data_IF_487526497573
#
_entry.id   IF_487526497573
#
_cell.length_a   1.000
_cell.length_b   1.000
_cell.length_c   1.000
_cell.angle_alpha   90.00
_cell.angle_beta   90.00
_cell.angle_gamma   90.00
#
_symmetry.space_group_name_H-M   'P 1'
#
loop_
_entity.id
_entity.type
_entity.pdbx_description
1 polymer ?
#
# COMPACT_ATOMS: atom_id res chain seq x y z
N UNK A 1 5.16 -22.97 0.83
CA UNK A 1 4.05 -22.60 -0.54
C UNK A 1 5.25 -21.72 -1.32
N UNK A 2 4.94 -22.05 -2.84
CA UNK A 2 5.56 -20.95 -3.29
C UNK A 2 5.18 -19.75 -3.92
N UNK A 3 6.09 -18.40 -3.83
CA UNK A 3 5.69 -17.30 -3.57
C UNK A 3 4.92 -17.17 -4.91
N UNK A 4 3.88 -16.60 -5.40
CA UNK A 4 3.64 -16.19 -6.72
C UNK A 4 4.10 -14.81 -7.63
N UNK A 5 3.96 -13.89 -6.66
CA UNK A 5 4.67 -12.34 -6.70
C UNK A 5 5.75 -12.38 -6.49
N UNK A 6 6.80 -12.21 -7.43
CA UNK A 6 8.23 -11.96 -7.98
C UNK A 6 8.45 -10.07 -8.20
N UNK A 7 9.59 -10.16 -7.78
CA UNK A 7 10.53 -8.37 -8.90
C UNK A 7 10.55 -8.93 -10.27
N UNK A 8 9.96 -9.45 -11.03
CA UNK A 8 9.57 -9.58 -12.11
C UNK A 8 8.84 -8.53 -13.12
N UNK A 9 9.41 -8.01 -14.26
CA UNK A 9 9.28 -6.74 -15.15
C UNK A 9 7.34 -6.35 -14.80
N UNK A 10 7.20 -7.88 -15.48
CA UNK A 10 5.38 -7.89 -15.44
C UNK A 10 4.70 -7.42 -14.16
N UNK A 11 4.91 -7.60 -13.42
CA UNK A 11 4.02 -7.37 -11.58
C UNK A 11 4.53 -6.32 -11.16
N UNK A 12 5.95 -5.71 -11.43
CA UNK A 12 6.29 -3.93 -10.61
C UNK A 12 5.54 -3.30 -11.95
N UNK A 13 5.83 -3.43 -13.43
CA UNK A 13 4.96 -2.19 -13.81
C UNK A 13 3.41 -2.60 -13.58
N UNK A 14 3.02 -3.89 -13.80
CA UNK A 14 1.02 -3.98 -13.29
C UNK A 14 0.88 -2.69 -11.89
N UNK A 15 1.58 -3.38 -10.69
CA UNK A 15 1.16 -3.05 -9.68
C UNK A 15 2.04 -1.20 -9.08
N UNK A 16 3.11 -0.87 -9.16
CA UNK A 16 3.85 0.39 -9.20
C UNK A 16 3.40 1.13 -10.42
N UNK A 17 2.81 0.70 -11.28
CA UNK A 17 3.01 2.07 -13.07
C UNK A 17 4.47 2.04 -13.09
N UNK A 18 5.90 1.30 -12.54
CA UNK A 18 7.12 2.11 -12.82
C UNK A 18 7.81 0.83 -13.70
N UNK A 19 8.62 1.34 -14.61
CA UNK A 19 9.52 1.24 -15.61
C UNK A 19 10.56 0.35 -14.32
N UNK A 20 11.21 -0.79 -14.61
CA UNK A 20 12.01 -1.34 -13.83
C UNK A 20 13.69 -0.57 -13.22
N UNK A 21 13.63 0.19 -14.31
CA UNK A 21 14.80 1.40 -13.90
C UNK A 21 14.64 2.58 -12.76
N UNK A 22 13.40 2.78 -12.71
CA UNK A 22 12.32 3.80 -11.73
C UNK A 22 12.51 2.87 -10.55
N UNK A 23 11.78 1.63 -10.76
CA UNK A 23 11.74 1.21 -9.41
C UNK A 23 12.97 0.05 -8.59
N UNK A 24 14.14 0.48 -9.40
CA UNK A 24 15.55 0.26 -8.58
C UNK A 24 15.89 1.72 -8.17
N UNK A 25 15.58 2.51 -8.42
CA UNK A 25 16.07 3.66 -8.18
C UNK A 25 15.12 4.06 -6.95
N UNK A 26 13.70 4.14 -7.02
CA UNK A 26 12.62 3.81 -5.40
C UNK A 26 13.33 3.11 -4.53
N UNK A 27 14.15 1.14 -4.90
CA UNK A 27 14.33 0.95 -3.40
C UNK A 27 16.15 1.50 -3.00
N UNK A 28 16.71 2.53 -3.94
CA UNK A 28 18.02 2.83 -3.28
C UNK A 28 17.34 3.98 -2.12
N UNK A 29 16.29 4.74 -2.27
CA UNK A 29 15.90 5.98 -2.04
C UNK A 29 15.09 4.70 -0.99
N UNK A 30 14.49 3.86 -1.06
CA UNK A 30 13.94 2.93 0.53
C UNK A 30 14.58 2.37 1.77
N UNK A 31 15.55 2.25 0.66
CA UNK A 31 17.13 1.88 1.77
C UNK A 31 17.64 2.51 2.30
N UNK A 32 18.14 3.89 1.75
CA UNK A 32 18.67 4.98 2.83
C UNK A 32 17.53 5.67 3.74
N UNK A 33 16.25 5.45 3.63
CA UNK A 33 15.16 5.88 4.62
C UNK A 33 15.04 4.95 5.61
N UNK A 34 15.82 3.98 5.38
CA UNK A 34 15.68 2.68 6.84
C UNK A 34 14.54 1.72 6.59
N UNK A 35 14.41 1.19 5.17
CA UNK A 35 13.95 0.08 4.74
C UNK A 35 14.30 -1.10 4.77
N UNK A 36 15.48 -1.36 5.00
CA UNK A 36 16.80 -2.28 5.03
C UNK A 36 17.08 -2.64 6.25
N UNK A 37 16.32 -1.92 7.51
CA UNK A 37 16.17 -2.25 8.41
C UNK A 37 15.90 -3.56 9.50
N UNK A 38 16.29 -4.01 10.28
CA UNK A 38 15.65 -5.44 10.71
C UNK A 38 14.82 -5.30 11.55
N UNK A 39 13.93 -6.48 11.79
CA UNK A 39 12.72 -6.46 12.57
C UNK A 39 13.04 -6.76 13.57
N UNK A 40 12.70 -6.23 14.58
CA UNK A 40 13.52 -6.66 16.25
C UNK A 40 14.61 -7.09 16.39
N UNK A 41 15.66 -6.75 15.23
CA UNK A 41 17.10 -7.53 15.19
C UNK A 41 17.44 -8.92 14.05
N UNK A 42 16.13 -9.46 13.84
CA UNK A 42 15.98 -10.64 12.83
C UNK A 42 16.12 -10.01 11.56
N UNK A 43 16.81 -10.46 10.34
CA UNK A 43 16.84 -10.10 8.88
C UNK A 43 15.34 -10.61 8.44
N UNK A 44 14.95 -9.66 7.58
CA UNK A 44 13.84 -10.05 7.04
C UNK A 44 13.93 -11.05 5.99
N UNK A 45 13.00 -12.10 5.86
CA UNK A 45 12.58 -13.46 5.25
C UNK A 45 12.92 -13.13 3.68
N UNK A 46 12.05 -11.99 3.88
CA UNK A 46 11.62 -11.25 2.28
C UNK A 46 12.72 -10.21 1.91
N UNK A 47 13.12 -10.15 0.68
CA UNK A 47 14.04 -9.20 -0.10
C UNK A 47 13.20 -7.98 -0.26
N UNK A 48 13.99 -6.79 -0.60
CA UNK A 48 13.21 -5.14 0.01
C UNK A 48 12.60 -5.09 -1.60
N UNK A 49 12.90 -5.80 -2.64
CA UNK A 49 12.20 -5.25 -3.75
C UNK A 49 11.01 -5.85 -3.57
N UNK A 50 10.76 -7.49 -3.39
CA UNK A 50 9.50 -8.48 -2.70
C UNK A 50 8.52 -7.15 -1.91
N UNK A 51 9.31 -6.89 -0.56
CA UNK A 51 8.72 -6.12 0.47
C UNK A 51 8.07 -4.78 -0.41
N UNK A 52 8.67 -4.01 -1.24
CA UNK A 52 8.03 -2.69 -2.00
C UNK A 52 6.92 -3.31 -2.82
N UNK A 53 7.25 -3.65 -3.53
CA UNK A 53 5.78 -4.74 -4.49
C UNK A 53 4.50 -5.34 -3.49
N UNK A 54 5.00 -6.06 -2.69
CA UNK A 54 3.50 -6.49 -1.83
C UNK A 54 3.00 -4.92 -0.94
N UNK A 55 4.19 -4.16 -0.58
CA UNK A 55 3.21 -2.71 -0.56
C UNK A 55 2.52 -2.07 -1.50
N UNK A 56 2.87 -2.15 -2.92
CA UNK A 56 2.09 -1.51 -3.76
C UNK A 56 1.19 -2.92 -3.96
N UNK A 57 0.99 -3.90 -3.90
CA UNK A 57 -0.17 -4.87 -4.30
C UNK A 57 -1.15 -4.57 -2.98
N UNK A 58 -0.79 -4.11 -1.97
CA UNK A 58 -1.97 -4.31 -0.76
C UNK A 58 -2.23 -2.77 -0.90
N UNK A 59 -1.59 -1.52 -1.50
CA UNK A 59 -2.77 -0.38 -1.74
C UNK A 59 -3.23 -0.39 -3.47
N UNK A 60 -2.85 -0.81 -4.53
CA UNK A 60 -3.83 -1.12 -5.12
C UNK A 60 -4.95 -2.51 -5.38
N UNK A 61 -4.56 -3.32 -4.59
CA UNK A 61 -5.83 -4.12 -4.78
C UNK A 61 -6.56 -4.25 -2.86
N UNK A 62 -7.71 -4.56 -3.12
CA UNK A 62 -8.68 -5.13 -1.87
C UNK A 62 -8.27 -6.47 -0.88
N UNK A 63 -6.85 -6.84 -0.92
CA UNK A 63 -6.39 -8.05 -0.74
C UNK A 63 -6.15 -8.04 0.58
N UNK A 64 -7.18 -9.10 1.48
CA UNK A 64 -6.56 -9.40 2.89
C UNK A 64 -5.29 -9.69 3.31
N UNK A 65 -4.76 -9.24 4.49
CA UNK A 65 -3.19 -10.00 4.82
C UNK A 65 -3.30 -11.37 4.92
N UNK A 66 -4.10 -12.25 5.25
CA UNK A 66 -3.96 -13.52 4.84
C UNK A 66 -4.38 -14.06 2.94
N UNK A 67 -4.96 -13.08 2.32
CA UNK A 67 -4.50 -13.63 0.92
C UNK A 67 -2.84 -12.76 0.41
N UNK A 68 -2.68 -11.60 1.03
CA UNK A 68 -1.29 -11.38 0.82
C UNK A 68 -0.41 -12.53 0.60
N UNK A 69 0.09 -12.95 2.20
CA UNK A 69 0.90 -13.72 2.62
C UNK A 69 1.30 -14.70 1.44
N UNK A 70 0.24 -15.67 1.39
CA UNK A 70 0.36 -16.25 0.26
C UNK A 70 1.20 -16.07 -0.98
N UNK A 71 1.19 -14.77 -1.51
CA UNK A 71 1.24 -14.87 -3.10
C UNK A 71 2.87 -14.29 -2.84
N UNK A 72 3.33 -13.92 -1.65
CA UNK A 72 4.72 -13.70 -1.78
C UNK A 72 5.62 -15.04 -0.69
N UNK A 73 4.38 -16.12 -0.38
CA UNK A 73 5.14 -16.87 0.57
C UNK A 73 5.62 -16.68 2.03
N UNK A 74 4.96 -15.77 2.41
CA UNK A 74 5.19 -15.18 4.01
C UNK A 74 3.91 -15.83 4.83
N UNK A 75 4.03 -15.82 6.03
CA UNK A 75 2.67 -15.52 6.80
C UNK A 75 2.13 -14.23 6.61
N UNK A 76 0.72 -14.90 6.88
CA UNK A 76 -0.26 -12.86 7.25
C UNK A 76 0.31 -12.06 8.04
N UNK A 77 1.47 -12.89 9.23
CA UNK A 77 1.23 -11.42 10.24
C UNK A 77 3.04 -11.02 9.70
N UNK A 78 3.83 -11.94 8.98
CA UNK A 78 4.63 -10.84 8.38
C UNK A 78 4.66 -9.94 7.41
N UNK A 79 3.15 -10.53 6.49
CA UNK A 79 3.16 -9.36 5.41
C UNK A 79 2.11 -8.57 6.25
N UNK A 80 1.65 -8.33 7.08
CA UNK A 80 1.32 -6.61 7.96
C UNK A 80 2.61 -6.52 8.73
N UNK A 81 2.95 -6.82 9.08
CA UNK A 81 4.67 -6.26 9.72
C UNK A 81 5.68 -5.53 8.53
N UNK A 82 5.51 -5.94 7.18
CA UNK A 82 6.18 -5.51 5.61
C UNK A 82 5.31 -3.70 5.49
N UNK A 83 4.03 -3.96 5.75
CA UNK A 83 2.89 -3.47 5.28
C UNK A 83 3.23 -1.92 6.54
N UNK A 84 3.59 -2.31 7.50
CA UNK A 84 3.03 -1.39 8.65
C UNK A 84 4.41 -0.81 8.59
N UNK A 85 5.84 -1.78 8.44
CA UNK A 85 7.42 -0.98 8.82
C UNK A 85 7.22 -0.14 6.93
N UNK A 86 7.06 -0.22 5.88
CA UNK A 86 7.61 0.00 4.73
C UNK A 86 6.38 0.65 4.17
N UNK A 87 4.95 0.95 4.66
CA UNK A 87 3.98 2.00 3.89
C UNK A 87 4.27 3.47 4.41
N UNK A 88 4.33 3.55 5.49
CA UNK A 88 5.17 5.25 5.61
C UNK A 88 6.13 5.66 5.05
N UNK A 89 7.30 4.73 4.45
CA UNK A 89 8.51 5.02 3.97
C UNK A 89 8.41 5.38 2.44
N UNK A 90 7.02 4.96 1.46
CA UNK A 90 6.40 4.97 0.46
C UNK A 90 5.43 5.35 0.13
N UNK A 91 4.73 5.96 1.41
CA UNK A 91 3.47 7.20 1.26
C UNK A 91 4.30 8.47 0.73
N UNK A 92 3.82 9.17 -0.21
CA UNK A 92 4.00 11.09 -0.21
C UNK A 92 3.59 11.26 1.00
N UNK A 93 4.02 12.51 1.03
CA UNK A 93 3.93 13.45 2.62
C UNK A 93 2.14 13.22 1.66
N UNK A 94 1.15 12.93 2.90
CA UNK A 94 0.34 13.51 2.68
C UNK A 94 -0.31 15.13 2.04
N UNK A 95 -0.88 15.20 0.71
CA UNK A 95 -1.25 16.22 0.56
C UNK A 95 -1.77 17.04 1.10
N UNK A 96 -1.32 18.03 1.94
CA UNK A 96 -1.78 18.88 2.87
C UNK A 96 -3.09 19.32 2.05
N UNK A 97 -4.23 19.36 2.88
CA UNK A 97 -5.69 19.51 2.53
C UNK A 97 -5.54 20.98 2.12
N UNK A 98 -6.07 21.31 0.92
CA UNK A 98 -6.41 23.11 0.52
C UNK A 98 -7.49 23.07 1.55
N UNK A 99 -7.58 23.97 2.25
CA UNK A 99 -8.37 24.15 3.26
C UNK A 99 -9.70 25.05 3.06
N UNK A 100 -9.94 24.86 0.98
CA UNK A 100 -11.55 25.62 0.80
C UNK A 100 -11.81 24.91 -0.25
N UNK A 101 -12.68 24.46 0.42
CA UNK A 101 -14.08 24.01 -0.78
C UNK A 101 -15.26 22.89 -0.36
N UNK A 102 -16.32 23.74 0.30
CA UNK A 102 -17.37 23.07 0.98
C UNK A 102 -17.95 22.53 -0.13
N UNK A 103 -17.45 22.50 -1.17
CA UNK A 103 -19.33 21.82 -2.35
C UNK A 103 -18.47 20.97 -2.94
N UNK A 104 -17.30 20.17 -2.64
CA UNK A 104 -16.90 18.94 -3.60
C UNK A 104 -17.24 17.81 -3.16
N UNK A 105 -18.03 16.93 -3.94
CA UNK A 105 -19.11 16.03 -3.84
C UNK A 105 -17.13 14.84 -4.40
N UNK A 106 -17.29 13.90 -3.34
CA UNK A 106 -16.31 12.56 -3.33
C UNK A 106 -16.68 11.52 -3.80
N UNK A 107 -15.87 10.78 -4.61
CA UNK A 107 -15.88 9.33 -5.40
C UNK A 107 -15.50 8.34 -4.47
N UNK A 108 -15.88 7.27 -3.73
CA UNK A 108 -15.03 6.72 -3.16
C UNK A 108 -15.34 5.12 -3.73
N UNK A 109 -14.57 4.19 -4.36
CA UNK A 109 -15.35 3.01 -5.12
C UNK A 109 -16.72 2.89 -5.26
N UNK A 110 -16.77 4.02 -6.83
CA UNK A 110 -17.55 4.27 -7.26
C UNK A 110 -19.21 5.11 -6.15
N UNK A 111 -19.01 5.04 -5.18
CA UNK A 111 -19.56 5.86 -4.01
C UNK A 111 -19.74 7.01 -3.59
N UNK A 112 -20.46 8.08 -4.17
CA UNK A 112 -20.31 9.70 -3.20
C UNK A 112 -20.10 9.50 -2.12
N UNK A 113 -19.32 10.69 -1.51
CA UNK A 113 -18.76 10.38 -0.24
C UNK A 113 -18.56 11.91 0.29
N UNK A 114 -19.61 12.96 1.09
CA UNK A 114 -19.80 14.34 1.30
C UNK A 114 -18.79 14.21 2.80
N UNK A 115 -17.90 14.81 2.66
CA UNK A 115 -16.24 15.02 4.33
C UNK A 115 -17.01 14.75 5.49
N UNK A 116 -16.59 14.56 5.82
CA UNK A 116 -16.70 13.83 7.84
C UNK A 116 -17.34 14.39 8.70
N UNK A 117 -17.86 15.64 8.22
CA UNK A 117 -18.46 16.59 9.05
C UNK A 117 -20.05 15.87 8.53
N UNK A 118 -20.24 15.74 7.48
CA UNK A 118 -21.16 15.74 6.21
C UNK A 118 -22.34 13.84 6.61
N UNK A 119 -21.29 13.14 6.08
CA UNK A 119 -21.59 11.94 5.98
C UNK A 119 -21.87 10.92 7.45
N UNK A 120 -22.73 10.03 7.10
CA UNK A 120 -22.94 9.16 7.92
C UNK A 120 -22.53 7.93 8.34
N UNK A 121 -22.16 7.16 9.63
CA UNK A 121 -21.51 6.47 9.99
C UNK A 121 -22.41 4.52 9.23
N UNK A 122 -21.99 3.73 8.20
CA UNK A 122 -22.34 2.51 8.24
C UNK A 122 -21.62 1.58 8.23
N UNK A 123 -21.53 0.47 8.34
CA UNK A 123 -20.86 -0.81 8.78
C UNK A 123 -19.45 -1.36 7.90
N UNK A 124 -19.45 -0.83 6.57
CA UNK A 124 -18.01 -0.75 5.61
C UNK A 124 -17.92 0.31 5.46
N UNK A 125 -18.51 1.89 5.22
CA UNK A 125 -18.24 2.89 4.69
C UNK A 125 -18.80 3.67 5.06
N UNK A 126 -18.10 4.23 6.75
CA UNK A 126 -19.02 5.51 7.41
C UNK A 126 -19.71 6.45 6.20
N UNK A 127 -19.78 6.65 5.18
CA UNK A 127 -19.70 8.02 4.90
C UNK A 127 -20.26 8.43 3.74
N UNK A 128 -21.14 7.34 3.09
CA UNK A 128 -22.03 7.61 1.92
C UNK A 128 -23.33 8.08 1.15
N UNK A 129 -23.39 8.64 0.52
CA UNK A 129 -24.22 9.50 0.00
C UNK A 129 -25.18 8.59 -0.65
N UNK A 130 -26.28 8.34 -0.44
CA UNK A 130 -27.77 8.32 -1.96
C UNK A 130 -27.63 9.22 -3.03
N UNK A 131 -27.45 8.52 -4.44
CA UNK A 131 -28.32 9.61 -5.03
C UNK A 131 -29.59 9.31 -5.82
#
# INVERSE_FOLDING_TARGET
MAAVLRVERVWVETFTGLRMTRFSSLLKVVRERGGNGTLRGWPWSLPLGERVLMVAVYYRTDLTMRQLGPLFGVSSSMACRVIQRLGPLLALEPVSRAADAPDRIWIVDGIPVRDRGVGASSRNYRFSANV
#
